data_IF_642629256595
#
_entry.id   IF_642629256595
#
_cell.length_a   1.000
_cell.length_b   1.000
_cell.length_c   1.000
_cell.angle_alpha   90.00
_cell.angle_beta   90.00
_cell.angle_gamma   90.00
#
_symmetry.space_group_name_H-M   'P 1'
#
loop_
_entity.id
_entity.type
_entity.pdbx_description
1 polymer ?
#
# COMPACT_ATOMS: atom_id res chain seq x y z
N UNK A 1 -33.85 -0.55 11.77
CA UNK A 1 -32.97 -1.49 10.59
C UNK A 1 -31.71 -0.76 11.21
N UNK A 2 -30.69 -1.36 11.06
CA UNK A 2 -29.39 -0.38 11.41
C UNK A 2 -28.55 -1.00 10.27
N UNK A 3 -27.99 0.48 9.79
CA UNK A 3 -27.03 0.88 8.34
C UNK A 3 -25.61 0.56 8.76
N UNK A 4 -24.88 -0.26 7.85
CA UNK A 4 -23.55 -0.21 8.20
C UNK A 4 -22.67 0.46 7.13
N UNK A 5 -21.93 1.68 6.91
CA UNK A 5 -20.95 1.78 5.87
C UNK A 5 -19.39 0.89 6.11
N UNK A 6 -19.39 0.74 4.42
CA UNK A 6 -18.34 0.47 3.74
C UNK A 6 -17.65 1.35 3.04
N UNK A 7 -16.31 1.48 3.64
CA UNK A 7 -15.22 2.36 2.55
C UNK A 7 -14.40 1.49 1.79
N UNK A 8 -14.78 1.60 0.29
CA UNK A 8 -13.88 0.65 -1.05
C UNK A 8 -12.53 1.24 -0.86
N UNK A 9 -11.21 0.53 -0.40
CA UNK A 9 -9.96 1.04 -0.78
C UNK A 9 -9.37 1.01 -1.83
N UNK A 10 -9.32 2.23 -3.23
CA UNK A 10 -9.12 2.89 -4.04
C UNK A 10 -8.00 1.88 -5.03
N UNK A 11 -7.05 1.61 -4.03
CA UNK A 11 -5.80 0.68 -4.29
C UNK A 11 -6.20 -0.83 -4.64
N UNK A 12 -6.52 -1.05 -3.71
CA UNK A 12 -6.89 -2.56 -3.81
C UNK A 12 -8.30 -3.24 -3.79
N UNK A 13 -9.48 -2.15 -3.66
CA UNK A 13 -10.72 -3.07 -3.96
C UNK A 13 -11.63 -3.43 -2.96
N UNK A 14 -10.71 -3.54 -1.42
CA UNK A 14 -10.96 -4.03 -0.26
C UNK A 14 -12.24 -3.12 0.24
N UNK A 15 -13.16 -4.01 0.65
CA UNK A 15 -13.73 -2.68 1.79
C UNK A 15 -14.03 -3.13 3.07
N UNK A 16 -13.94 -1.78 3.88
CA UNK A 16 -13.63 -1.99 5.50
C UNK A 16 -14.81 -1.14 6.13
N UNK A 17 -15.42 -1.62 6.88
CA UNK A 17 -16.48 -0.93 8.18
C UNK A 17 -15.75 0.14 8.14
N UNK A 18 -16.25 1.58 8.21
CA UNK A 18 -15.73 2.92 8.08
C UNK A 18 -15.40 3.10 9.56
N UNK A 19 -16.45 2.35 10.38
CA UNK A 19 -16.05 2.42 12.37
C UNK A 19 -14.54 1.94 12.57
N UNK A 20 -14.20 1.13 11.77
CA UNK A 20 -12.78 0.67 11.70
C UNK A 20 -11.59 1.04 11.73
N UNK A 21 -12.08 1.83 10.56
CA UNK A 21 -10.75 2.97 9.62
C UNK A 21 -10.43 4.08 10.96
N UNK A 22 -8.95 4.13 10.83
CA UNK A 22 -7.89 4.66 11.46
C UNK A 22 -7.58 6.02 10.90
N UNK A 23 -8.17 7.22 10.50
CA UNK A 23 -7.94 8.37 9.62
C UNK A 23 -6.22 8.62 9.74
N UNK A 24 -5.67 8.37 11.06
CA UNK A 24 -4.34 9.04 11.23
C UNK A 24 -3.33 7.84 10.96
N UNK A 25 -4.21 6.78 10.30
CA UNK A 25 -2.92 5.61 10.13
C UNK A 25 -3.11 5.82 8.23
N UNK A 26 -3.64 6.65 7.41
CA UNK A 26 -3.58 6.93 6.44
C UNK A 26 -2.68 7.85 5.76
N UNK A 27 -1.95 8.73 7.06
CA UNK A 27 -1.09 10.04 6.75
C UNK A 27 0.33 9.55 5.77
N UNK A 28 0.51 8.13 6.73
CA UNK A 28 1.99 7.65 6.34
C UNK A 28 2.36 6.94 5.12
N UNK A 29 3.22 7.48 4.31
CA UNK A 29 3.88 6.76 3.03
C UNK A 29 4.87 7.38 2.89
N UNK A 30 6.01 6.32 2.58
CA UNK A 30 7.42 6.33 1.98
C UNK A 30 7.92 5.48 0.97
N UNK A 31 8.84 6.08 -0.28
CA UNK A 31 9.02 5.46 -1.58
C UNK A 31 9.98 4.34 -1.41
N UNK A 32 10.48 4.58 0.05
CA UNK A 32 11.82 3.35 0.91
C UNK A 32 10.72 1.80 1.21
N UNK A 33 9.43 2.31 1.24
CA UNK A 33 8.26 1.12 1.42
C UNK A 33 8.60 -0.26 0.54
N UNK A 34 9.15 -1.39 1.66
CA UNK A 34 8.85 -2.40 0.83
C UNK A 34 7.66 -3.23 0.24
N UNK A 35 6.92 -2.67 -1.36
CA UNK A 35 6.09 -3.09 -1.50
C UNK A 35 6.10 -4.54 -2.04
N UNK A 36 6.91 -4.69 -2.94
CA UNK A 36 7.48 -6.44 -2.98
C UNK A 36 7.96 -6.86 -1.31
N UNK A 37 6.91 -8.14 -0.80
CA UNK A 37 7.61 -8.56 0.58
C UNK A 37 7.31 -10.05 0.19
N UNK A 38 8.96 -10.25 0.27
CA UNK A 38 9.34 -11.57 0.35
C UNK A 38 9.28 -11.99 1.86
N UNK A 39 8.38 -13.03 1.80
CA UNK A 39 8.36 -13.40 3.46
C UNK A 39 8.44 -14.72 3.75
N UNK A 40 9.11 -15.32 4.57
CA UNK A 40 9.78 -16.93 4.87
C UNK A 40 8.92 -17.20 5.95
N UNK A 41 8.57 -18.68 5.57
CA UNK A 41 7.59 -19.19 6.73
C UNK A 41 8.77 -19.79 7.97
N UNK A 42 8.47 -18.83 8.93
CA UNK A 42 9.13 -19.73 10.63
C UNK A 42 8.08 -20.93 11.23
N UNK A 43 9.01 -21.72 11.65
CA UNK A 43 8.14 -22.85 12.64
C UNK A 43 7.73 -22.60 13.65
N UNK A 44 6.50 -23.25 13.25
CA UNK A 44 5.28 -22.75 14.06
C UNK A 44 3.71 -23.08 13.38
N UNK A 45 2.64 -22.81 14.07
CA UNK A 45 1.27 -23.76 12.85
C UNK A 45 1.20 -22.45 12.11
N UNK A 46 1.05 -23.03 10.89
CA UNK A 46 0.94 -22.33 9.80
C UNK A 46 -0.93 -21.67 9.63
N UNK A 47 -1.10 -20.58 9.41
CA UNK A 47 -2.35 -20.02 8.70
C UNK A 47 -4.04 -20.65 10.00
N UNK A 48 -3.51 -19.66 11.08
CA UNK A 48 -5.01 -19.96 12.02
C UNK A 48 -4.44 -19.43 13.08
N UNK A 49 -3.36 -19.49 14.18
CA UNK A 49 -3.82 -19.46 15.13
C UNK A 49 -2.05 -18.25 15.14
N UNK A 50 -2.52 -17.27 16.03
CA UNK A 50 -1.62 -16.28 16.79
C UNK A 50 -1.06 -16.62 18.21
N UNK A 51 0.19 -16.87 17.76
CA UNK A 51 1.00 -17.63 19.15
C UNK A 51 1.84 -16.21 19.59
N UNK A 52 1.93 -15.90 20.25
CA UNK A 52 3.21 -14.65 20.87
C UNK A 52 4.51 -15.48 21.25
N UNK A 53 5.37 -14.89 20.02
CA UNK A 53 6.60 -15.52 20.92
C UNK A 53 7.65 -16.26 19.51
N UNK A 54 6.61 -17.56 18.52
CA UNK A 54 7.45 -18.19 17.91
C UNK A 54 6.12 -18.63 16.82
N UNK A 55 6.63 -18.26 15.50
CA UNK A 55 5.60 -18.56 14.34
C UNK A 55 4.81 -17.49 12.98
N UNK A 56 5.31 -17.96 12.01
CA UNK A 56 4.49 -16.50 11.77
C UNK A 56 5.21 -16.16 9.98
N UNK A 57 4.81 -15.31 8.90
CA UNK A 57 5.28 -14.69 7.54
C UNK A 57 6.44 -13.48 7.73
N UNK A 58 7.54 -13.91 8.15
CA UNK A 58 8.63 -12.33 8.47
C UNK A 58 9.24 -12.32 6.90
N UNK A 59 8.84 -11.04 6.93
CA UNK A 59 9.24 -10.09 5.65
C UNK A 59 11.15 -9.83 5.40
N UNK A 60 11.36 -10.77 4.74
CA UNK A 60 12.99 -10.88 4.24
C UNK A 60 13.65 -9.36 3.80
N UNK A 61 13.76 -8.65 4.79
CA UNK A 61 14.39 -7.24 4.71
C UNK A 61 15.49 -6.79 3.36
N UNK A 62 16.08 -8.37 2.94
CA UNK A 62 17.26 -8.40 2.03
C UNK A 62 16.46 -8.54 0.28
N UNK A 63 15.80 -9.58 0.40
CA UNK A 63 14.80 -10.03 -0.39
C UNK A 63 13.73 -8.83 -0.90
N UNK A 64 12.74 -8.55 -0.21
CA UNK A 64 12.42 -7.36 0.19
C UNK A 64 12.46 -6.72 -0.90
N UNK A 65 12.02 -5.62 -2.26
CA UNK A 65 11.66 -4.20 -2.42
C UNK A 65 11.11 -3.22 -2.63
N UNK A 66 11.51 -1.81 -2.58
CA UNK A 66 11.08 -0.89 -2.63
C UNK A 66 10.57 -0.53 -4.24
N UNK A 67 9.40 0.03 -4.10
CA UNK A 67 9.16 0.21 -5.73
C UNK A 67 10.26 0.82 -6.70
N UNK A 68 11.14 1.75 -6.14
CA UNK A 68 12.18 2.13 -7.15
C UNK A 68 13.01 0.58 -7.64
N UNK A 69 13.80 -0.20 -6.49
CA UNK A 69 14.44 -0.92 -6.69
C UNK A 69 13.88 -2.02 -7.33
N UNK A 70 12.29 -1.86 -7.49
CA UNK A 70 11.25 -3.07 -8.33
C UNK A 70 11.65 -2.19 -9.83
N UNK A 71 11.51 -1.27 -10.11
CA UNK A 71 11.57 -0.61 -11.59
C UNK A 71 13.10 -0.85 -12.17
N UNK A 72 13.74 -1.06 -11.13
CA UNK A 72 15.40 -1.10 -11.24
C UNK A 72 15.79 -2.84 -12.29
N UNK A 73 14.85 -3.85 -11.27
CA UNK A 73 14.72 -5.24 -11.54
C UNK A 73 14.18 -5.63 -12.84
N UNK A 74 14.93 -6.32 -13.70
CA UNK A 74 14.32 -6.96 -14.91
C UNK A 74 13.42 -7.93 -14.67
N UNK A 75 13.40 -8.57 -13.33
CA UNK A 75 11.71 -9.61 -13.35
C UNK A 75 10.77 -9.26 -12.23
N UNK A 76 10.77 -8.41 -12.03
CA UNK A 76 9.68 -6.88 -11.03
C UNK A 76 9.61 -5.91 -11.79
N UNK A 77 10.03 -5.70 -13.02
CA UNK A 77 9.61 -4.53 -13.62
C UNK A 77 8.20 -4.22 -13.94
N UNK A 78 7.67 -5.25 -14.86
CA UNK A 78 6.24 -4.80 -15.35
C UNK A 78 5.54 -4.26 -14.01
N UNK A 79 5.68 -5.55 -13.06
CA UNK A 79 4.49 -5.20 -12.35
C UNK A 79 4.96 -3.68 -11.00
N UNK A 80 5.63 -3.84 -10.95
CA UNK A 80 6.35 -1.97 -10.92
C UNK A 80 5.64 -0.92 -11.25
N UNK A 81 5.59 -0.84 -12.95
CA UNK A 81 5.09 -0.40 -13.98
C UNK A 81 2.87 -0.75 -14.04
N UNK A 82 2.84 -1.84 -13.67
CA UNK A 82 1.86 -1.94 -13.56
C UNK A 82 0.87 -0.93 -12.09
N UNK A 83 1.48 -1.35 -11.19
CA UNK A 83 1.46 -0.90 -10.22
C UNK A 83 1.24 1.17 -10.21
N UNK A 84 2.27 1.23 -10.25
CA UNK A 84 2.59 2.86 -10.89
C UNK A 84 1.70 3.25 -11.58
N UNK A 85 1.01 2.83 -12.49
CA UNK A 85 0.15 3.07 -13.78
C UNK A 85 -0.95 3.05 -13.13
N UNK A 86 -1.40 2.31 -12.31
CA UNK A 86 -2.84 2.33 -11.24
C UNK A 86 -3.10 3.76 -10.17
N UNK A 87 -1.79 4.11 -9.94
CA UNK A 87 -1.80 5.45 -9.39
C UNK A 87 -2.20 6.12 -9.93
N UNK A 88 -1.15 6.49 -11.23
CA UNK A 88 -1.42 7.19 -11.77
C UNK A 88 -2.82 7.81 -12.42
N UNK A 89 -3.43 6.44 -12.72
CA UNK A 89 -5.00 6.36 -12.78
C UNK A 89 -5.92 6.97 -11.57
N UNK A 90 -5.67 6.38 -10.66
CA UNK A 90 -6.43 6.90 -9.49
C UNK A 90 -6.07 8.57 -9.04
N UNK A 91 -5.00 8.93 -9.30
CA UNK A 91 -4.57 10.45 -9.12
C UNK A 91 -5.39 11.30 -10.15
N UNK A 92 -5.27 10.96 -11.23
CA UNK A 92 -6.10 11.56 -12.69
C UNK A 92 -7.36 11.22 -12.98
N UNK A 93 -7.99 10.31 -11.93
CA UNK A 93 -9.47 10.20 -11.71
C UNK A 93 -10.01 11.53 -10.33
N UNK A 94 -9.09 11.60 -9.93
CA UNK A 94 -9.61 12.46 -8.36
C UNK A 94 -9.12 13.41 -8.74
N UNK A 95 -8.22 14.29 -9.78
CA UNK A 95 -7.91 15.68 -10.59
C UNK A 95 -8.78 16.00 -11.04
N UNK A 96 -9.62 14.82 -12.01
CA UNK A 96 -10.51 15.07 -13.23
C UNK A 96 -12.02 15.04 -12.39
N UNK A 97 -12.11 15.05 -11.24
CA UNK A 97 -13.49 15.25 -10.32
C UNK A 97 -13.44 16.67 -9.53
N UNK A 98 -11.99 16.79 -9.17
CA UNK A 98 -11.60 17.57 -8.31
C UNK A 98 -11.80 17.83 -7.14
N UNK A 99 -11.17 16.77 -7.05
CA UNK A 99 -11.17 15.89 -5.24
C UNK A 99 -9.46 16.38 -5.11
N UNK A 100 -8.77 16.69 -6.28
CA UNK A 100 -7.59 16.76 -5.77
C UNK A 100 -7.13 17.69 -6.51
N UNK A 101 -6.22 19.16 -6.49
CA UNK A 101 -5.82 19.65 -7.00
C UNK A 101 -4.50 19.82 -7.95
N UNK A 102 -3.79 20.34 -8.66
CA UNK A 102 -2.25 20.29 -9.07
C UNK A 102 -1.53 20.82 -8.14
N UNK A 103 -1.82 22.40 -7.59
CA UNK A 103 -1.42 23.21 -6.41
C UNK A 103 -1.41 22.38 -5.27
N UNK A 104 -2.02 21.35 -4.90
CA UNK A 104 -1.96 20.55 -3.90
C UNK A 104 -0.94 19.47 -3.79
N UNK A 105 -0.69 19.22 -5.00
CA UNK A 105 0.40 18.17 -5.32
C UNK A 105 1.72 18.55 -5.77
N UNK A 106 1.68 19.93 -6.07
CA UNK A 106 2.75 20.83 -5.75
C UNK A 106 3.25 21.30 -4.91
N UNK A 107 2.31 21.67 -4.24
CA UNK A 107 2.58 21.44 -2.18
C UNK A 107 3.62 20.45 -1.80
N UNK A 108 2.67 19.41 -1.74
CA UNK A 108 2.95 18.08 -1.17
C UNK A 108 4.76 18.30 -1.80
N UNK A 109 4.88 18.54 -2.69
CA UNK A 109 6.39 18.01 -3.72
C UNK A 109 7.43 18.47 -2.75
N UNK A 110 6.57 20.37 -2.72
CA UNK A 110 7.92 21.35 -1.93
C UNK A 110 8.29 20.73 -0.33
N UNK A 111 7.31 20.17 -0.03
CA UNK A 111 7.11 19.99 1.36
C UNK A 111 8.59 18.62 1.70
N UNK A 112 8.32 17.70 0.67
CA UNK A 112 8.97 16.63 0.69
C UNK A 112 10.85 16.66 0.37
N UNK A 113 11.30 18.12 -0.54
CA UNK A 113 12.25 18.43 -1.07
C UNK A 113 13.22 19.25 0.45
#
# INVERSE_FOLDING_TARGET
MSIVEYLGCPFCGKSVVTSRIRPETLENFSADWNILQVREAQPGPGRGRKIKGVGGFVVDPLRSMSIHRMLESPEHRDLAVAVKNRLLKIVGEYLRVGAITREEIDALLREAA
#
